data_IF_690833475161
#
_entry.id   IF_690833475161
#
_cell.length_a   1.000
_cell.length_b   1.000
_cell.length_c   1.000
_cell.angle_alpha   90.00
_cell.angle_beta   90.00
_cell.angle_gamma   90.00
#
_symmetry.space_group_name_H-M   'P 1'
#
loop_
_entity.id
_entity.type
_entity.pdbx_description
1 polymer ?
#
# COMPACT_ATOMS: atom_id res chain seq x y z
N UNK A 1 -27.20 -46.13 54.42
CA UNK A 1 -25.61 -45.51 54.54
C UNK A 1 -24.82 -46.09 53.34
N UNK A 2 -24.84 -45.32 51.90
CA UNK A 2 -24.42 -46.38 50.86
C UNK A 2 -22.95 -46.00 50.48
N UNK A 3 -21.89 -46.80 50.86
CA UNK A 3 -20.35 -46.57 50.42
C UNK A 3 -20.26 -46.77 49.10
N UNK A 4 -20.84 -45.49 48.10
CA UNK A 4 -20.83 -45.26 46.74
C UNK A 4 -19.10 -45.58 46.08
N UNK A 5 -18.49 -46.59 46.04
CA UNK A 5 -17.15 -46.69 45.92
C UNK A 5 -16.14 -46.16 44.92
N UNK A 6 -15.60 -45.14 45.73
CA UNK A 6 -14.60 -44.15 45.39
C UNK A 6 -13.99 -44.41 43.72
N UNK A 7 -13.70 -45.60 43.54
CA UNK A 7 -13.21 -46.05 42.18
C UNK A 7 -14.81 -45.62 41.32
N UNK A 8 -15.64 -45.53 41.48
CA UNK A 8 -16.56 -44.91 40.11
C UNK A 8 -16.98 -43.54 40.04
N UNK A 9 -16.36 -42.75 40.92
CA UNK A 9 -16.19 -41.68 40.60
C UNK A 9 -14.94 -41.58 39.52
N UNK A 10 -13.83 -41.60 39.80
CA UNK A 10 -12.87 -41.46 38.76
C UNK A 10 -13.05 -41.71 37.72
N UNK A 11 -13.66 -42.90 37.40
CA UNK A 11 -14.24 -43.46 35.64
C UNK A 11 -15.31 -42.12 35.03
N UNK A 12 -15.95 -41.39 35.97
CA UNK A 12 -16.77 -40.36 35.32
C UNK A 12 -15.77 -39.39 35.23
N UNK A 13 -15.18 -39.31 36.16
CA UNK A 13 -14.52 -37.73 35.50
C UNK A 13 -13.38 -37.97 34.52
N UNK A 14 -12.90 -39.30 34.09
CA UNK A 14 -12.45 -39.61 32.76
C UNK A 14 -12.82 -39.44 31.99
N UNK A 15 -14.33 -39.99 31.86
CA UNK A 15 -14.95 -40.19 30.68
C UNK A 15 -15.55 -38.62 30.60
N UNK A 16 -15.65 -37.58 31.60
CA UNK A 16 -16.23 -36.42 31.05
C UNK A 16 -15.28 -35.66 30.93
N UNK A 17 -13.90 -35.87 31.27
CA UNK A 17 -12.46 -34.93 30.86
C UNK A 17 -12.65 -35.86 29.12
N UNK A 18 -12.86 -36.91 29.06
CA UNK A 18 -12.37 -37.32 27.29
C UNK A 18 -13.46 -36.85 26.63
N UNK A 19 -15.03 -36.73 26.90
CA UNK A 19 -15.90 -36.16 26.63
C UNK A 19 -15.56 -34.53 25.76
N UNK A 20 -15.11 -33.65 27.01
CA UNK A 20 -14.38 -32.55 26.76
C UNK A 20 -13.77 -32.90 25.90
N UNK A 21 -12.70 -33.35 25.48
CA UNK A 21 -11.52 -33.83 24.33
C UNK A 21 -12.45 -34.24 22.81
N UNK A 22 -13.36 -34.86 23.08
CA UNK A 22 -13.88 -35.05 21.93
C UNK A 22 -14.43 -33.76 21.28
N UNK A 23 -13.96 -33.35 20.33
CA UNK A 23 -14.78 -33.07 18.61
C UNK A 23 -14.59 -31.33 18.88
N UNK A 24 -13.85 -30.49 19.02
CA UNK A 24 -13.84 -29.19 18.50
C UNK A 24 -13.57 -30.28 16.73
N UNK A 25 -14.26 -30.67 16.51
CA UNK A 25 -14.21 -30.96 14.62
C UNK A 25 -14.01 -29.60 14.48
N UNK A 26 -12.58 -29.29 14.27
CA UNK A 26 -12.55 -27.94 12.80
C UNK A 26 -13.33 -28.42 12.06
N UNK A 27 -14.08 -27.35 11.91
CA UNK A 27 -15.05 -27.29 10.84
C UNK A 27 -14.47 -27.37 9.43
N UNK A 28 -14.57 -28.29 8.69
CA UNK A 28 -13.60 -28.40 7.72
C UNK A 28 -13.82 -27.48 6.99
N UNK A 29 -12.80 -26.70 6.44
CA UNK A 29 -12.43 -25.38 5.25
C UNK A 29 -13.52 -25.64 3.98
N UNK A 30 -14.45 -24.36 4.56
CA UNK A 30 -15.15 -24.70 3.16
C UNK A 30 -14.86 -24.07 2.15
N UNK A 31 -15.24 -24.01 0.60
CA UNK A 31 -15.00 -23.24 -0.14
C UNK A 31 -16.15 -22.74 -0.96
N UNK A 32 -16.68 -21.41 -0.87
CA UNK A 32 -17.64 -21.04 -1.54
C UNK A 32 -17.20 -20.05 -3.21
N UNK A 33 -18.43 -20.91 -4.33
CA UNK A 33 -17.26 -20.47 -5.41
C UNK A 33 -18.61 -19.62 -5.92
N UNK A 34 -18.32 -18.85 -6.78
CA UNK A 34 -18.61 -17.52 -7.49
C UNK A 34 -18.90 -17.81 -8.61
N UNK A 35 -19.78 -18.61 -9.58
CA UNK A 35 -19.79 -19.09 -10.96
C UNK A 35 -20.74 -17.96 -11.87
N UNK A 36 -20.92 -17.16 -11.21
CA UNK A 36 -22.34 -16.07 -12.10
C UNK A 36 -22.58 -15.13 -11.17
N UNK A 37 -22.84 -13.82 -11.72
CA UNK A 37 -23.24 -12.55 -11.15
C UNK A 37 -24.26 -12.80 -9.72
N UNK A 38 -23.55 -12.46 -8.54
CA UNK A 38 -24.56 -12.73 -7.95
C UNK A 38 -23.81 -11.35 -6.31
N UNK A 39 -25.01 -11.35 -6.20
CA UNK A 39 -25.27 -10.26 -5.32
C UNK A 39 -25.90 -10.74 -3.75
N UNK A 40 -24.69 -10.08 -3.08
CA UNK A 40 -25.05 -10.07 -1.75
C UNK A 40 -24.78 -8.71 -0.75
N UNK A 41 -25.73 -8.83 0.83
CA UNK A 41 -25.68 -7.85 1.33
C UNK A 41 -24.08 -7.39 1.95
N UNK A 42 -24.32 -8.13 3.25
CA UNK A 42 -22.95 -9.26 3.56
C UNK A 42 -22.67 -10.29 3.53
N UNK A 43 -21.41 -10.50 3.37
CA UNK A 43 -20.58 -11.61 3.09
C UNK A 43 -19.41 -12.21 4.29
N UNK A 44 -19.13 -13.22 4.89
CA UNK A 44 -18.14 -13.15 6.19
C UNK A 44 -17.24 -14.36 5.46
N UNK A 45 -16.26 -14.28 5.30
CA UNK A 45 -15.55 -15.50 5.05
C UNK A 45 -14.47 -15.93 6.13
N UNK A 46 -14.91 -17.05 6.86
CA UNK A 46 -14.30 -17.50 8.13
C UNK A 46 -13.02 -18.20 8.06
N UNK A 47 -12.23 -17.76 9.45
CA UNK A 47 -10.69 -18.35 9.47
C UNK A 47 -11.11 -20.03 8.57
N UNK A 48 -9.87 -20.19 7.91
CA UNK A 48 -9.58 -21.62 6.97
C UNK A 48 -10.91 -21.68 5.91
N UNK A 49 -11.86 -21.02 5.62
CA UNK A 49 -12.47 -20.96 4.79
C UNK A 49 -12.08 -20.11 3.35
N UNK A 50 -12.75 -20.39 2.54
CA UNK A 50 -11.91 -19.88 0.74
C UNK A 50 -13.29 -19.44 0.15
N UNK A 51 -13.27 -18.25 -0.24
CA UNK A 51 -14.08 -17.57 -1.21
C UNK A 51 -13.38 -17.81 -2.68
N UNK A 52 -14.12 -18.61 -3.58
CA UNK A 52 -13.24 -18.51 -5.13
C UNK A 52 -14.38 -17.12 -5.94
N UNK A 53 -14.19 -16.32 -6.78
CA UNK A 53 -14.79 -15.38 -7.84
C UNK A 53 -13.90 -16.40 -9.36
N UNK A 54 -14.70 -17.03 -9.64
CA UNK A 54 -14.63 -17.14 -11.17
C UNK A 54 -14.52 -16.60 -12.17
N UNK A 55 -13.34 -16.33 -13.15
CA UNK A 55 -13.43 -15.42 -14.71
C UNK A 55 -15.13 -16.03 -14.94
N UNK A 56 -15.57 -14.57 -15.56
CA UNK A 56 -16.62 -14.14 -16.15
C UNK A 56 -18.06 -13.85 -15.18
N UNK A 57 -17.85 -13.84 -13.72
CA UNK A 57 -18.28 -13.64 -12.87
C UNK A 57 -17.83 -12.86 -12.19
N UNK A 58 -19.28 -11.85 -11.52
CA UNK A 58 -19.33 -10.79 -10.66
C UNK A 58 -19.63 -10.94 -9.31
N UNK A 59 -18.90 -10.58 -8.09
CA UNK A 59 -19.47 -10.88 -6.49
C UNK A 59 -19.81 -9.39 -6.43
N UNK A 60 -21.09 -8.93 -6.39
CA UNK A 60 -21.53 -7.66 -6.17
C UNK A 60 -21.81 -7.56 -4.66
N UNK A 61 -21.16 -7.31 -3.91
CA UNK A 61 -21.43 -7.09 -2.39
C UNK A 61 -22.05 -5.99 -2.34
N UNK A 62 -23.03 -5.48 -1.47
CA UNK A 62 -23.75 -3.90 -1.35
C UNK A 62 -23.51 -3.20 0.50
N UNK A 63 -22.74 -3.86 1.53
CA UNK A 63 -22.35 -3.46 2.71
C UNK A 63 -21.16 -3.39 3.12
N UNK A 64 -20.81 -4.82 3.23
CA UNK A 64 -19.58 -5.03 3.81
C UNK A 64 -19.14 -6.91 3.26
N UNK A 65 -18.04 -6.63 2.76
CA UNK A 65 -17.06 -7.99 2.69
C UNK A 65 -15.90 -8.39 4.02
N UNK A 66 -16.61 -9.64 4.67
CA UNK A 66 -15.53 -9.25 6.18
C UNK A 66 -14.14 -10.59 5.89
N UNK A 67 -13.25 -10.82 5.29
CA UNK A 67 -12.17 -11.77 5.23
C UNK A 67 -11.51 -12.46 6.76
N UNK A 68 -11.80 -13.64 7.42
CA UNK A 68 -10.65 -13.88 8.27
C UNK A 68 -10.29 -15.27 7.47
N UNK A 69 -10.30 -15.63 6.23
CA UNK A 69 -9.97 -16.81 5.68
C UNK A 69 -9.10 -16.14 4.44
N UNK A 70 -9.64 -16.76 3.01
CA UNK A 70 -8.74 -16.63 1.52
C UNK A 70 -9.94 -16.13 0.70
N UNK A 71 -9.67 -15.17 0.24
CA UNK A 71 -10.10 -14.66 -1.06
C UNK A 71 -9.35 -15.17 -2.23
N UNK A 72 -10.17 -15.40 -3.53
CA UNK A 72 -9.12 -15.79 -4.36
C UNK A 72 -10.31 -15.03 -5.54
N UNK A 73 -9.52 -14.30 -6.05
CA UNK A 73 -10.66 -13.72 -7.55
C UNK A 73 -9.91 -13.95 -8.79
N UNK A 74 -9.74 -14.56 -9.33
CA UNK A 74 -9.83 -14.85 -11.02
C UNK A 74 -9.48 -14.19 -11.52
N UNK A 75 -8.13 -14.79 -13.10
CA UNK A 75 -8.76 -13.65 -14.06
C UNK A 75 -9.73 -13.36 -14.62
N UNK A 76 -10.47 -12.24 -15.23
CA UNK A 76 -11.75 -12.02 -15.59
C UNK A 76 -12.79 -11.70 -14.55
N UNK A 77 -12.29 -12.33 -13.31
CA UNK A 77 -13.50 -12.40 -11.97
C UNK A 77 -13.47 -11.33 -11.61
N UNK A 78 -14.44 -10.84 -10.88
CA UNK A 78 -14.68 -9.53 -9.98
C UNK A 78 -15.44 -9.54 -8.90
N UNK A 79 -14.74 -8.80 -7.71
CA UNK A 79 -15.83 -8.42 -6.93
C UNK A 79 -15.89 -6.60 -6.91
N UNK A 80 -16.94 -6.66 -6.29
CA UNK A 80 -17.70 -4.76 -6.87
C UNK A 80 -17.70 -4.81 -7.60
N UNK A 81 -18.29 -3.67 -7.57
CA UNK A 81 -18.50 -1.99 -8.85
C UNK A 81 -18.57 -1.48 -8.85
N UNK A 82 -18.02 -0.43 -9.63
CA UNK A 82 -18.69 0.91 -9.36
C UNK A 82 -19.62 1.62 -8.92
N UNK A 83 -19.80 2.35 -7.35
CA UNK A 83 -21.06 2.96 -6.66
C UNK A 83 -21.74 1.79 -6.42
N UNK A 84 -20.94 0.70 -5.28
CA UNK A 84 -21.87 -0.48 -4.43
C UNK A 84 -21.42 0.18 -3.30
N UNK A 85 -20.64 1.04 -2.80
CA UNK A 85 -20.39 1.55 -1.39
C UNK A 85 -20.10 0.77 -0.59
N UNK A 86 -19.27 -0.89 -0.54
CA UNK A 86 -19.03 -2.21 -0.42
C UNK A 86 -17.85 -1.71 0.71
N UNK A 87 -17.42 -2.13 1.93
CA UNK A 87 -16.21 -2.10 2.99
C UNK A 87 -16.00 -3.67 2.54
N UNK A 88 -14.53 -3.84 2.46
CA UNK A 88 -13.95 -4.86 2.28
C UNK A 88 -12.74 -4.79 3.71
N UNK A 89 -12.86 -5.43 4.35
CA UNK A 89 -12.78 -6.24 5.39
C UNK A 89 -11.18 -7.38 5.38
N UNK A 90 -9.86 -6.95 4.90
CA UNK A 90 -9.04 -7.67 5.09
C UNK A 90 -8.29 -8.03 6.31
N UNK A 91 -8.80 -9.47 6.96
CA UNK A 91 -8.20 -9.35 8.70
C UNK A 91 -6.74 -9.16 8.83
N UNK A 92 -6.27 -9.32 10.27
CA UNK A 92 -5.23 -10.49 10.46
C UNK A 92 -5.02 -12.03 10.30
N UNK A 93 -4.26 -12.32 9.35
CA UNK A 93 -4.26 -13.64 8.93
C UNK A 93 -4.85 -14.08 7.78
N UNK A 94 -5.97 -13.49 7.16
CA UNK A 94 -6.54 -13.36 6.39
C UNK A 94 -5.63 -12.71 4.90
N UNK A 95 -6.13 -13.68 3.40
CA UNK A 95 -5.41 -13.41 2.59
C UNK A 95 -6.45 -13.36 1.34
N UNK A 96 -6.03 -12.24 0.76
CA UNK A 96 -6.98 -11.99 -0.58
C UNK A 96 -5.98 -11.62 -1.74
N UNK A 97 -5.88 -12.70 -2.73
CA UNK A 97 -5.61 -13.14 -4.05
C UNK A 97 -6.10 -12.79 -5.30
N UNK A 98 -5.97 -11.67 -5.45
CA UNK A 98 -6.42 -10.81 -6.98
C UNK A 98 -5.87 -11.03 -8.21
N UNK A 99 -5.98 -11.95 -9.18
CA UNK A 99 -5.95 -11.61 -10.58
C UNK A 99 -6.85 -11.40 -11.24
N UNK A 100 -8.07 -10.64 -10.74
CA UNK A 100 -8.88 -10.17 -11.68
C UNK A 100 -9.28 -8.84 -11.11
N UNK A 101 -10.55 -8.25 -10.82
CA UNK A 101 -11.12 -7.13 -10.83
C UNK A 101 -11.59 -6.97 -9.42
N UNK A 102 -10.74 -6.06 -8.39
CA UNK A 102 -11.47 -5.54 -7.32
C UNK A 102 -11.96 -3.79 -7.13
N UNK A 103 -13.51 -3.46 -7.53
CA UNK A 103 -13.48 -2.36 -7.80
C UNK A 103 -14.36 -2.11 -6.76
N UNK A 104 -14.18 -1.15 -5.64
CA UNK A 104 -15.21 -0.40 -4.81
C UNK A 104 -15.27 1.17 -5.31
N UNK A 105 -15.11 1.59 -5.93
CA UNK A 105 -14.41 2.96 -6.57
C UNK A 105 -15.90 4.07 -6.75
N UNK A 106 -16.04 5.37 -6.33
CA UNK A 106 -16.78 6.23 -6.54
C UNK A 106 -17.98 6.51 -5.47
N UNK A 107 -17.38 5.93 -4.29
CA UNK A 107 -18.55 5.48 -2.59
C UNK A 107 -18.58 7.34 -2.71
N UNK A 108 -19.51 8.11 -2.22
CA UNK A 108 -20.16 9.02 -1.65
C UNK A 108 -19.53 10.03 -0.65
N UNK A 109 -18.72 10.57 -0.66
CA UNK A 109 -17.26 11.35 0.63
C UNK A 109 -17.93 10.83 2.08
N UNK A 110 -19.11 10.84 2.55
CA UNK A 110 -19.45 10.50 3.38
C UNK A 110 -19.07 8.92 4.18
N UNK A 111 -18.37 8.06 3.59
CA UNK A 111 -18.10 6.81 4.12
C UNK A 111 -16.77 6.42 4.51
N UNK A 112 -16.30 5.54 5.18
CA UNK A 112 -14.84 5.43 5.66
C UNK A 112 -14.71 4.71 4.80
N UNK A 113 -13.25 3.93 4.73
CA UNK A 113 -12.42 3.18 3.34
C UNK A 113 -13.02 2.17 3.05
N UNK A 114 -13.22 1.82 2.25
CA UNK A 114 -13.61 0.70 1.24
C UNK A 114 -13.09 -0.24 1.43
N UNK A 115 -11.26 -0.06 1.46
CA UNK A 115 -10.29 -1.50 1.58
C UNK A 115 -9.65 -1.47 2.53
N UNK A 116 -10.03 -2.07 3.89
CA UNK A 116 -9.15 -2.49 5.48
C UNK A 116 -8.40 -3.42 4.74
N UNK A 117 -6.93 -3.20 4.89
CA UNK A 117 -6.35 -4.13 5.04
C UNK A 117 -5.38 -4.15 6.38
N UNK A 118 -5.79 -4.69 6.93
CA UNK A 118 -4.97 -5.70 8.30
C UNK A 118 -4.16 -7.44 7.99
N UNK A 119 -4.13 -7.87 7.02
CA UNK A 119 -4.01 -9.42 6.49
C UNK A 119 -2.89 -8.97 5.57
N UNK A 120 -2.88 -9.82 4.35
CA UNK A 120 -2.22 -10.02 3.10
C UNK A 120 -3.21 -9.99 2.10
N UNK A 121 -2.75 -8.57 1.27
CA UNK A 121 -3.39 -8.89 -0.28
C UNK A 121 -1.84 -9.06 -1.23
N UNK A 122 -2.67 -9.92 -2.17
CA UNK A 122 -1.42 -9.96 -3.54
C UNK A 122 -2.16 -9.84 -4.35
N UNK A 123 -1.70 -8.68 -5.17
CA UNK A 123 -2.63 -7.93 -6.13
C UNK A 123 -2.07 -8.60 -7.48
N UNK A 124 -2.00 -8.93 -8.52
CA UNK A 124 -1.99 -9.36 -9.69
C UNK A 124 -2.83 -9.15 -10.95
N UNK A 125 -3.92 -8.28 -10.42
CA UNK A 125 -4.89 -8.19 -11.20
C UNK A 125 -5.08 -6.25 -10.94
N UNK A 126 -6.11 -5.66 -10.79
CA UNK A 126 -6.91 -4.37 -10.50
C UNK A 126 -7.12 -4.52 -9.45
N UNK A 127 -6.56 -3.84 -8.68
CA UNK A 127 -7.82 -3.19 -7.19
C UNK A 127 -7.92 -1.46 -7.80
N UNK A 128 -9.09 -1.06 -7.27
CA UNK A 128 -9.37 0.18 -7.92
C UNK A 128 -10.83 0.47 -6.51
N UNK A 129 -10.40 0.86 -5.19
CA UNK A 129 -11.13 1.32 -4.17
C UNK A 129 -11.26 3.12 -4.11
N UNK A 130 -12.48 3.78 -3.81
CA UNK A 130 -12.53 5.21 -3.41
C UNK A 130 -11.05 5.21 -2.38
N UNK A 131 -10.88 4.30 -1.41
CA UNK A 131 -9.91 4.81 0.31
C UNK A 131 -9.44 3.30 0.32
N UNK A 132 -8.17 3.38 0.81
CA UNK A 132 -7.22 2.61 1.07
C UNK A 132 -6.99 2.49 2.54
N UNK A 133 -6.82 1.83 3.54
CA UNK A 133 -6.27 1.72 4.73
C UNK A 133 -5.26 0.57 5.00
N UNK A 134 -4.02 0.81 4.75
CA UNK A 134 -3.10 -0.69 4.77
C UNK A 134 -2.40 -0.51 6.11
N UNK A 135 -2.63 -1.35 7.20
CA UNK A 135 -1.96 -1.53 8.20
C UNK A 135 -0.90 -2.92 8.43
N UNK A 136 -1.92 -3.80 7.10
CA UNK A 136 -1.20 -5.06 6.67
C UNK A 136 0.21 -5.02 5.73
N UNK A 137 0.41 -6.04 4.90
CA UNK A 137 0.81 -6.07 3.50
C UNK A 137 0.06 -6.38 2.30
N UNK A 138 0.71 -5.33 1.15
CA UNK A 138 0.52 -5.59 -0.16
C UNK A 138 1.42 -5.76 -0.76
N UNK A 139 1.14 -6.92 -1.69
CA UNK A 139 2.25 -7.19 -2.63
C UNK A 139 1.41 -7.06 -4.05
N UNK A 140 1.77 -6.03 -4.36
CA UNK A 140 1.40 -5.59 -5.85
C UNK A 140 2.58 -5.81 -6.83
N UNK A 141 2.01 -6.63 -8.31
CA UNK A 141 2.02 -7.50 -9.10
C UNK A 141 1.21 -6.71 -10.09
N UNK A 142 0.59 -6.14 -10.18
CA UNK A 142 -0.48 -5.56 -10.84
C UNK A 142 -1.16 -3.97 -10.80
N UNK A 143 -2.28 -3.50 -11.11
CA UNK A 143 -2.46 -2.26 -11.48
C UNK A 143 -3.26 -2.16 -9.58
N UNK A 144 -2.79 -0.68 -8.89
CA UNK A 144 -3.38 -0.40 -7.78
C UNK A 144 -3.89 0.50 -7.57
N UNK A 145 -4.69 1.12 -7.85
CA UNK A 145 -5.55 2.87 -7.86
C UNK A 145 -6.15 3.32 -7.01
N UNK A 146 -6.13 4.44 -6.72
CA UNK A 146 -6.95 4.71 -5.73
C UNK A 146 -7.86 6.22 -6.26
N UNK A 147 -9.12 5.94 -6.03
CA UNK A 147 -9.78 7.28 -6.23
C UNK A 147 -10.05 8.79 -4.91
N UNK A 148 -9.37 8.65 -3.67
CA UNK A 148 -9.34 9.51 -3.04
C UNK A 148 -8.34 9.65 -1.79
N UNK A 149 -8.27 8.59 -1.41
CA UNK A 149 -6.91 8.35 0.11
C UNK A 149 -6.17 6.93 0.08
N UNK A 150 -5.06 6.67 0.14
CA UNK A 150 -4.27 6.03 0.28
C UNK A 150 -3.38 5.79 1.61
N UNK A 151 -3.53 5.21 2.75
CA UNK A 151 -3.08 5.26 3.80
C UNK A 151 -2.18 4.04 4.27
N UNK A 152 -1.10 4.18 4.11
CA UNK A 152 -0.13 3.00 4.34
C UNK A 152 0.63 3.30 5.74
N UNK A 153 0.13 2.39 6.67
CA UNK A 153 0.72 1.66 7.91
C UNK A 153 1.58 0.58 8.00
N UNK A 154 1.15 -0.43 7.00
CA UNK A 154 1.86 -1.15 6.99
C UNK A 154 2.96 -1.22 5.84
N UNK A 155 3.38 -2.88 5.26
CA UNK A 155 4.32 -2.54 4.58
C UNK A 155 3.56 -2.77 2.60
N UNK A 156 4.39 -2.22 1.95
CA UNK A 156 4.09 -2.74 0.48
C UNK A 156 4.96 -3.05 -0.43
N UNK A 157 5.12 -3.64 -1.02
CA UNK A 157 5.78 -4.16 -2.24
C UNK A 157 5.40 -4.17 -3.52
N UNK A 158 5.46 -3.06 -4.54
CA UNK A 158 5.00 -2.94 -5.83
C UNK A 158 6.76 -3.63 -6.44
N UNK A 159 5.93 -4.52 -7.21
CA UNK A 159 7.38 -5.08 -8.00
C UNK A 159 7.52 -4.44 -9.62
N UNK A 160 8.54 -4.97 -10.54
CA UNK A 160 8.67 -4.27 -11.46
C UNK A 160 7.55 -4.80 -12.44
N UNK A 161 6.85 -3.68 -12.90
CA UNK A 161 5.84 -4.15 -13.97
C UNK A 161 4.28 -3.24 -13.38
N UNK A 162 4.61 -3.31 -11.96
CA UNK A 162 3.26 -2.52 -11.63
C UNK A 162 3.22 -1.74 -11.21
N UNK A 163 2.24 -1.20 -10.85
CA UNK A 163 1.71 0.34 -11.07
C UNK A 163 1.17 0.90 -9.29
N UNK A 164 1.05 1.81 -8.77
CA UNK A 164 0.46 2.59 -7.82
C UNK A 164 -0.02 3.94 -8.28
N UNK A 165 -0.77 4.46 -8.03
CA UNK A 165 -1.06 5.99 -7.81
C UNK A 165 -2.80 5.95 -9.27
N UNK A 166 -3.48 6.88 -9.34
CA UNK A 166 -4.11 7.67 -10.13
C UNK A 166 -4.12 9.01 -10.44
N UNK A 167 -4.88 9.31 -11.54
CA UNK A 167 -4.60 10.75 -12.14
C UNK A 167 -5.64 12.02 -11.67
N UNK A 168 -6.41 11.59 -10.34
CA UNK A 168 -7.40 12.41 -9.98
C UNK A 168 -7.77 12.63 -8.15
N UNK A 169 -6.51 13.93 -8.36
CA UNK A 169 -6.87 14.59 -6.70
C UNK A 169 -6.39 13.85 -5.64
N UNK A 170 -5.79 12.78 -5.20
CA UNK A 170 -6.04 11.66 -4.22
C UNK A 170 -4.24 12.51 -3.35
N UNK A 171 -4.93 11.80 -2.52
CA UNK A 171 -3.33 11.82 -1.07
C UNK A 171 -3.32 9.72 -0.92
N UNK A 172 -1.89 10.35 -1.26
CA UNK A 172 -1.17 9.30 -0.70
C UNK A 172 -0.34 9.36 0.17
N UNK A 173 -0.82 8.86 1.17
CA UNK A 173 -0.10 9.18 2.57
C UNK A 173 1.04 7.48 3.34
N UNK A 174 2.26 7.96 3.33
CA UNK A 174 3.18 6.95 4.08
C UNK A 174 3.42 6.65 5.38
N UNK A 175 2.53 6.42 6.33
CA UNK A 175 2.80 6.47 7.88
C UNK A 175 3.85 6.45 8.34
N UNK A 176 4.35 6.91 9.50
CA UNK A 176 5.47 6.57 10.54
C UNK A 176 5.28 5.11 10.79
N UNK A 177 6.84 4.40 11.22
CA UNK A 177 7.19 2.59 10.79
C UNK A 177 6.56 2.15 9.46
N UNK A 178 5.73 3.06 8.48
CA UNK A 178 5.60 2.01 7.13
C UNK A 178 6.47 1.92 6.68
N UNK A 179 6.62 1.10 5.36
CA UNK A 179 7.78 0.67 4.40
C UNK A 179 6.82 0.63 2.78
N UNK A 180 7.39 1.47 2.03
CA UNK A 180 6.94 1.02 0.40
C UNK A 180 8.68 0.22 0.26
N UNK A 181 8.17 -0.51 -0.58
CA UNK A 181 9.59 -0.78 -1.47
C UNK A 181 8.75 -1.25 -3.29
N UNK A 182 9.44 0.15 -3.79
CA UNK A 182 9.12 0.35 -5.08
C UNK A 182 10.25 0.01 -6.29
N UNK A 183 9.78 -0.71 -7.03
CA UNK A 183 10.28 -1.24 -8.01
C UNK A 183 9.79 -1.28 -9.02
N UNK A 184 8.79 -1.07 -9.18
CA UNK A 184 7.46 -1.01 -10.41
C UNK A 184 7.19 0.83 -10.36
N UNK A 185 6.24 1.28 -10.76
CA UNK A 185 6.34 2.70 -10.91
C UNK A 185 5.30 2.94 -9.54
N UNK A 186 5.62 4.17 -8.99
CA UNK A 186 4.31 4.99 -8.54
C UNK A 186 4.04 6.69 -9.34
N UNK A 187 3.12 6.87 -9.49
CA UNK A 187 2.74 7.53 -10.24
C UNK A 187 1.54 8.54 -9.75
N UNK A 188 1.72 9.48 -9.33
CA UNK A 188 0.55 10.44 -8.72
C UNK A 188 0.49 11.52 -9.31
N UNK A 189 -0.51 11.32 -10.53
CA UNK A 189 -0.48 12.55 -11.36
C UNK A 189 -0.99 13.96 -10.69
N UNK A 190 -2.52 13.91 -10.41
CA UNK A 190 -2.86 15.13 -9.36
C UNK A 190 -2.25 14.95 -7.90
N UNK A 191 -1.86 14.68 -7.38
CA UNK A 191 -1.94 13.58 -6.28
C UNK A 191 -0.91 13.78 -4.74
N UNK A 192 -0.89 14.46 -3.97
CA UNK A 192 0.11 14.81 -3.32
C UNK A 192 0.46 13.56 -2.37
N UNK A 193 2.07 12.91 -2.50
CA UNK A 193 2.65 12.12 -1.89
C UNK A 193 3.35 12.80 -0.86
N UNK A 194 2.51 12.00 0.47
CA UNK A 194 3.31 12.17 1.90
C UNK A 194 4.07 11.15 2.70
N UNK A 195 5.52 11.19 2.66
CA UNK A 195 6.56 10.11 3.50
C UNK A 195 6.63 10.57 4.50
N UNK A 196 5.97 9.70 5.97
CA UNK A 196 6.61 10.10 7.55
C UNK A 196 7.27 8.64 7.76
N UNK A 197 6.93 7.55 6.61
CA UNK A 197 7.73 6.44 7.06
C UNK A 197 8.68 6.13 5.86
N UNK A 198 9.24 5.35 5.91
CA UNK A 198 10.36 4.99 4.64
C UNK A 198 10.46 4.07 3.21
N UNK A 199 10.77 4.88 2.26
CA UNK A 199 10.10 4.60 0.50
C UNK A 199 11.98 4.01 0.65
N UNK A 200 11.80 2.74 -0.35
CA UNK A 200 12.85 2.19 -0.85
C UNK A 200 12.47 2.30 -2.13
N UNK A 201 13.08 2.85 -2.70
CA UNK A 201 13.15 3.25 -4.11
C UNK A 201 14.05 2.49 -5.24
N UNK A 202 13.73 1.67 -6.50
CA UNK A 202 14.32 1.33 -7.39
C UNK A 202 14.10 1.44 -8.92
N UNK A 203 12.79 1.60 -8.57
CA UNK A 203 11.86 1.75 -9.89
C UNK A 203 11.76 3.51 -10.32
N UNK A 204 10.24 3.72 -10.83
CA UNK A 204 9.89 5.08 -11.00
C UNK A 204 9.42 5.29 -10.19
N UNK A 205 9.50 6.97 -9.37
CA UNK A 205 8.59 7.42 -8.75
C UNK A 205 8.45 9.22 -9.63
N UNK A 206 7.00 9.80 -10.21
CA UNK A 206 6.51 10.84 -10.25
C UNK A 206 5.50 11.40 -9.88
N UNK A 207 5.47 12.56 -9.61
CA UNK A 207 4.69 13.62 -9.78
C UNK A 207 4.22 14.61 -10.86
N UNK A 208 3.13 15.36 -10.79
CA UNK A 208 2.72 16.22 -11.93
C UNK A 208 2.40 17.08 -11.95
N UNK A 209 1.59 17.61 -11.03
CA UNK A 209 0.11 18.24 -10.71
C UNK A 209 0.48 18.72 -9.18
N UNK A 210 0.58 18.34 -8.55
CA UNK A 210 1.21 17.90 -6.87
C UNK A 210 1.91 17.83 -5.60
N UNK A 211 2.35 18.26 -4.32
CA UNK A 211 3.41 17.87 -3.50
C UNK A 211 4.05 16.52 -3.76
N UNK A 212 5.29 16.39 -3.41
CA UNK A 212 5.62 15.43 -3.07
C UNK A 212 6.75 15.93 -1.41
N UNK A 213 6.15 15.09 -0.42
CA UNK A 213 6.99 15.50 1.05
C UNK A 213 7.24 14.56 1.73
N UNK A 214 8.42 15.00 1.77
CA UNK A 214 9.04 13.85 2.47
C UNK A 214 9.51 14.83 4.09
N UNK A 215 8.08 14.39 5.16
CA UNK A 215 8.81 14.64 6.45
C UNK A 215 9.91 14.73 7.20
N UNK A 216 9.79 15.18 8.27
CA UNK A 216 10.84 15.31 9.75
C UNK A 216 10.94 13.59 9.58
N UNK A 217 11.83 12.99 10.11
CA UNK A 217 12.58 11.60 10.58
C UNK A 217 11.97 10.65 9.46
N UNK A 218 11.16 10.82 8.34
CA UNK A 218 11.43 10.24 7.19
C UNK A 218 12.36 9.69 6.31
N UNK A 219 12.38 8.51 5.91
CA UNK A 219 13.54 7.84 4.59
C UNK A 219 13.24 7.58 3.53
N UNK A 220 13.72 8.52 2.41
CA UNK A 220 13.77 8.19 0.57
C UNK A 220 14.95 7.14 0.59
N UNK A 221 15.11 5.97 -0.10
CA UNK A 221 16.56 5.98 -0.38
C UNK A 221 16.31 5.29 -2.04
N UNK A 222 16.73 6.29 -2.50
CA UNK A 222 16.64 6.54 -4.01
C UNK A 222 17.73 5.53 -4.26
N UNK A 223 17.87 3.75 -4.57
CA UNK A 223 18.78 3.19 -5.05
C UNK A 223 19.64 3.40 -6.82
N UNK A 224 20.34 2.45 -7.09
CA UNK A 224 20.61 2.85 -8.32
C UNK A 224 19.86 2.26 -9.18
N UNK A 225 19.36 2.76 -10.39
CA UNK A 225 18.50 2.34 -11.41
C UNK A 225 17.21 3.38 -10.64
N UNK A 226 16.74 3.63 -9.65
CA UNK A 226 15.43 4.18 -9.18
C UNK A 226 15.76 5.76 -9.61
N UNK A 227 14.71 6.13 -10.17
CA UNK A 227 14.20 7.67 -10.61
C UNK A 227 13.58 8.12 -9.26
N UNK A 228 13.50 9.13 -9.24
CA UNK A 228 12.31 10.10 -8.48
C UNK A 228 12.45 11.55 -9.67
N UNK A 229 10.97 11.73 -10.07
CA UNK A 229 10.64 12.64 -11.04
C UNK A 229 10.06 13.88 -10.20
N UNK A 230 10.16 15.31 -10.51
CA UNK A 230 8.95 16.15 -9.95
C UNK A 230 8.93 16.95 -11.34
N UNK A 231 7.88 17.01 -11.32
CA UNK A 231 6.84 18.01 -12.88
C UNK A 231 6.11 19.44 -12.02
N UNK A 232 6.19 20.08 -12.42
CA UNK A 232 5.42 21.55 -12.88
C UNK A 232 5.16 21.68 -11.35
N UNK A 233 5.16 23.09 -11.45
CA UNK A 233 4.65 24.69 -10.61
C UNK A 233 4.05 24.09 -8.82
N UNK A 234 4.29 22.91 -8.28
CA UNK A 234 4.25 22.56 -7.10
C UNK A 234 5.68 22.08 -6.22
N UNK A 235 5.39 22.97 -5.37
CA UNK A 235 7.07 22.09 -4.36
C UNK A 235 7.16 20.98 -3.89
N UNK A 236 8.08 20.16 -4.26
CA UNK A 236 8.66 18.87 -3.61
C UNK A 236 9.63 19.67 -2.60
N UNK A 237 8.76 18.67 -1.29
CA UNK A 237 9.89 19.19 0.04
C UNK A 237 10.41 18.15 0.70
N UNK A 238 11.26 18.27 0.94
CA UNK A 238 12.24 17.84 2.25
C UNK A 238 12.64 18.05 3.39
N UNK A 239 12.27 17.40 4.55
CA UNK A 239 12.83 17.81 5.66
C UNK A 239 13.18 16.92 6.37
N UNK A 240 12.84 15.15 5.77
CA UNK A 240 13.38 14.32 6.16
C UNK A 240 15.28 13.99 5.60
N UNK A 241 14.83 12.80 5.78
CA UNK A 241 16.32 12.11 4.81
C UNK A 241 15.91 11.45 3.45
N UNK A 242 16.97 12.16 2.25
CA UNK A 242 17.12 11.33 1.14
C UNK A 242 18.37 11.04 0.74
N UNK A 243 18.28 9.54 0.23
CA UNK A 243 19.82 8.89 0.48
C UNK A 243 19.50 8.30 -1.45
N UNK A 244 19.98 9.54 -2.22
CA UNK A 244 20.27 9.15 -3.34
C UNK A 244 21.73 8.77 -4.08
N UNK A 245 21.56 7.32 -4.53
CA UNK A 245 22.58 6.78 -5.51
C UNK A 245 21.91 6.24 -6.81
N UNK A 246 20.36 6.78 -6.92
CA UNK A 246 19.74 6.52 -8.61
C UNK A 246 19.59 8.19 -8.98
N UNK A 247 19.00 8.41 -9.67
CA UNK A 247 18.82 9.63 -10.41
C UNK A 247 17.29 10.11 -9.58
N UNK A 248 17.66 11.86 -9.47
CA UNK A 248 16.60 12.96 -8.99
C UNK A 248 16.80 13.50 -10.28
N UNK A 249 15.37 13.53 -10.81
CA UNK A 249 15.39 14.74 -11.67
C UNK A 249 14.29 15.84 -11.23
N UNK A 250 14.23 17.18 -11.23
CA UNK A 250 13.35 18.68 -11.24
C UNK A 250 13.84 19.11 -12.31
N UNK A 251 12.55 19.03 -13.13
CA UNK A 251 12.01 19.49 -14.74
C UNK A 251 10.66 20.24 -15.02
N UNK A 252 10.79 21.09 -15.83
CA UNK A 252 9.51 21.79 -16.08
C UNK A 252 9.05 22.97 -15.00
N UNK A 253 10.02 23.59 -14.73
CA UNK A 253 9.51 25.08 -13.36
C UNK A 253 9.02 23.83 -12.10
N UNK A 254 9.62 23.10 -11.60
CA UNK A 254 9.64 22.21 -10.37
C UNK A 254 10.29 23.04 -9.34
N UNK A 255 9.87 23.32 -8.04
CA UNK A 255 10.48 23.76 -7.15
C UNK A 255 10.72 22.48 -6.02
N UNK A 256 12.03 22.66 -5.82
CA UNK A 256 12.26 21.55 -4.56
C UNK A 256 13.03 22.44 -3.64
N UNK A 257 12.54 22.09 -2.48
CA UNK A 257 12.65 23.12 -0.88
C UNK A 257 13.61 21.76 -0.32
N UNK A 258 14.74 21.64 -0.32
CA UNK A 258 15.41 20.92 0.95
C UNK A 258 15.59 21.82 2.15
N UNK A 259 14.76 21.70 3.46
CA UNK A 259 15.18 21.79 5.12
C UNK A 259 15.37 21.01 5.49
N UNK A 260 16.10 19.34 4.95
CA UNK A 260 16.38 18.19 5.86
C UNK A 260 17.72 17.74 5.40
N UNK A 261 18.27 16.59 5.17
CA UNK A 261 19.57 16.24 4.67
C UNK A 261 19.18 15.72 3.28
N UNK A 262 19.81 15.61 2.37
CA UNK A 262 20.29 15.02 1.26
C UNK A 262 21.92 14.29 1.13
N UNK A 263 21.76 13.03 1.11
CA UNK A 263 23.13 11.93 0.73
C UNK A 263 23.05 11.92 -0.79
N UNK A 264 24.09 12.65 -1.35
CA UNK A 264 23.83 12.18 -2.85
C UNK A 264 25.03 11.46 -2.97
N UNK A 265 25.15 10.17 -3.75
CA UNK A 265 25.92 9.46 -4.16
C UNK A 265 25.59 9.37 -6.24
N UNK A 266 24.41 9.66 -6.30
CA UNK A 266 23.93 9.67 -7.99
C UNK A 266 24.22 10.92 -8.05
N UNK A 267 23.06 11.20 -9.05
CA UNK A 267 22.41 12.01 -10.30
C UNK A 267 21.78 12.71 -9.60
N UNK A 268 21.74 14.14 -9.20
CA UNK A 268 20.54 15.24 -9.11
C UNK A 268 20.33 16.38 -10.16
N UNK A 269 19.51 15.99 -10.99
CA UNK A 269 19.45 17.38 -12.15
C UNK A 269 18.50 18.23 -12.09
N UNK A 270 19.21 19.26 -12.09
CA UNK A 270 18.25 20.74 -12.02
C UNK A 270 17.68 21.34 -13.28
N UNK A 271 16.46 20.98 -14.24
CA UNK A 271 16.83 21.80 -15.50
C UNK A 271 15.97 23.54 -15.35
N UNK A 272 16.75 23.91 -16.74
CA UNK A 272 16.63 25.37 -16.71
C UNK A 272 15.59 26.49 -15.64
N UNK A 273 14.47 25.93 -15.87
CA UNK A 273 13.37 26.34 -15.39
C UNK A 273 12.65 26.29 -13.89
N UNK A 274 13.64 25.63 -13.68
CA UNK A 274 13.58 24.29 -12.00
C UNK A 274 14.41 25.75 -10.85
N UNK A 275 13.72 25.22 -9.42
CA UNK A 275 14.43 25.59 -8.73
C UNK A 275 14.82 24.81 -7.14
N UNK A 276 16.48 24.59 -6.82
CA UNK A 276 16.55 24.07 -6.26
C UNK A 276 16.62 24.17 -4.61
N UNK A 277 16.29 24.84 -4.02
CA UNK A 277 16.14 25.53 -2.69
C UNK A 277 16.88 24.84 -1.59
N UNK A 278 18.01 25.07 -0.94
CA UNK A 278 18.55 24.30 -0.40
C UNK A 278 18.96 25.28 1.34
N UNK A 279 18.01 26.11 1.68
CA UNK A 279 18.43 27.47 2.34
C UNK A 279 17.67 26.90 3.73
N UNK A 280 17.24 25.90 4.30
CA UNK A 280 17.14 25.25 5.30
C UNK A 280 17.78 23.60 5.67
N UNK A 281 18.44 23.31 4.62
CA UNK A 281 19.20 22.22 4.38
C UNK A 281 20.62 21.59 4.15
N UNK A 282 20.93 20.34 4.43
CA UNK A 282 21.77 20.02 3.81
C UNK A 282 22.37 19.57 2.89
N UNK A 283 22.38 19.45 1.55
CA UNK A 283 23.14 18.48 0.57
C UNK A 283 24.71 18.21 0.45
N UNK A 284 24.72 16.78 1.00
CA UNK A 284 26.41 16.28 0.59
C UNK A 284 26.38 15.43 -0.47
N UNK A 285 27.10 16.37 -1.23
CA UNK A 285 27.77 15.06 -2.47
C UNK A 285 28.93 14.48 -2.46
N UNK A 286 28.64 13.32 -2.00
CA UNK A 286 29.66 11.88 -1.85
C UNK A 286 30.15 11.27 -3.02
N UNK A 287 31.42 11.06 -2.70
CA UNK A 287 32.16 10.40 -3.66
C UNK A 287 30.90 9.83 -4.52
N UNK A 288 31.33 9.98 -6.09
CA UNK A 288 30.75 9.68 -7.52
C UNK A 288 29.40 10.14 -7.40
N UNK A 289 28.68 11.05 -6.83
CA UNK A 289 27.72 11.76 -6.99
C UNK A 289 27.87 13.26 -8.27
N UNK A 290 27.04 13.05 -8.93
CA UNK A 290 26.71 14.42 -10.01
C UNK A 290 25.72 15.24 -9.18
N UNK A 291 25.58 16.89 -9.41
CA UNK A 291 24.72 17.56 -9.18
C UNK A 291 24.47 18.75 -10.22
N UNK A 292 24.15 18.47 -11.16
CA UNK A 292 23.95 19.19 -12.75
C UNK A 292 22.51 19.95 -12.74
N UNK A 293 23.23 21.49 -12.53
CA UNK A 293 21.99 22.44 -12.07
C UNK A 293 22.35 23.61 -13.52
N UNK A 294 21.52 23.16 -14.24
CA UNK A 294 21.05 24.12 -15.26
C UNK A 294 20.32 25.33 -15.12
N UNK A 295 19.50 24.98 -13.61
CA UNK A 295 18.05 26.17 -13.14
C UNK A 295 18.61 27.30 -12.06
N UNK A 296 18.15 27.07 -11.14
CA UNK A 296 18.28 28.49 -9.80
C UNK A 296 18.76 27.57 -8.84
N UNK A 297 19.75 27.63 -8.18
CA UNK A 297 20.32 26.95 -6.87
C UNK A 297 20.24 27.88 -5.81
N UNK A 298 19.35 28.22 -4.68
CA UNK A 298 19.27 28.77 -3.56
C UNK A 298 19.84 28.10 -2.26
N UNK A 299 20.60 28.81 -1.14
CA UNK A 299 20.55 28.52 -0.03
C UNK A 299 21.96 27.92 0.48
N UNK A 300 22.44 27.02 1.33
CA UNK A 300 23.72 26.75 1.93
C UNK A 300 24.23 25.92 0.56
N UNK A 301 25.68 25.93 0.75
CA UNK A 301 26.71 25.62 -0.32
C UNK A 301 26.66 23.79 -0.53
N UNK A 302 26.70 23.40 -1.35
CA UNK A 302 27.22 21.50 -1.66
C UNK A 302 28.29 21.43 -0.54
N UNK A 303 27.88 20.62 0.18
CA UNK A 303 29.43 19.86 0.75
C UNK A 303 29.60 18.58 0.02
N UNK A 304 30.92 19.04 -1.09
CA UNK A 304 31.59 18.18 -1.33
C UNK A 304 32.57 17.24 -0.24
N UNK A 305 32.05 16.06 -0.21
CA UNK A 305 33.24 15.23 0.92
C UNK A 305 33.14 14.04 -0.24
N UNK A 306 34.78 13.80 -0.31
CA UNK A 306 35.49 12.40 -1.24
C UNK A 306 36.33 11.86 0.39
#
# INVERSE_FOLDING_TARGET
MITLKKYQLGILFACLTAILFFSTHDAAATTTVISSDTTVATLTINSGDTLQVNSGATLTVTTSLDNFGKINVQAGGSIGKRLTCAIITNHVGATINNHGTIDTSWCDYRYPPDLNNYGKINNGGIIFPSDINNTGTINNNGGLGFGRQFDNYGKINNVLGASIGEDSGAQFTNHVGATINNSGQIVNGESALENYGKINNSGFIEFADDFFINHVGAVINNSVGGVIRDYVEHPADNSGTINNRGTINLILESDFENTGLINNRGTINVDSDSTFDNTGGTLKDICGGVFNNAGTFLGNAIIVSC
#
